data_IF_759136671808
#
_entry.id   IF_759136671808
#
_cell.length_a   1.000
_cell.length_b   1.000
_cell.length_c   1.000
_cell.angle_alpha   90.00
_cell.angle_beta   90.00
_cell.angle_gamma   90.00
#
_symmetry.space_group_name_H-M   'P 1'
#
loop_
_entity.id
_entity.type
_entity.pdbx_description
1 polymer ?
#
# COMPACT_ATOMS: atom_id res chain seq x y z
N UNK A 1 3.52 33.97 34.43
CA UNK A 1 3.15 33.10 33.82
C UNK A 1 3.61 32.91 33.06
N UNK A 2 4.61 31.80 32.78
CA UNK A 2 5.24 31.49 31.63
C UNK A 2 4.85 30.22 31.32
N UNK A 3 4.50 30.15 30.02
CA UNK A 3 4.24 29.22 28.90
C UNK A 3 5.18 28.38 28.92
N UNK A 4 5.48 26.98 29.52
CA UNK A 4 6.04 26.04 29.18
C UNK A 4 5.69 25.65 27.59
N UNK A 5 6.26 26.39 26.92
CA UNK A 5 6.81 25.51 25.44
C UNK A 5 6.98 24.44 25.08
N UNK A 6 6.33 23.66 24.74
CA UNK A 6 7.07 22.22 24.61
C UNK A 6 7.95 22.09 23.60
N UNK A 7 8.96 21.53 24.44
CA UNK A 7 10.60 21.32 23.79
C UNK A 7 10.00 20.28 21.94
N UNK A 8 10.52 21.29 20.66
CA UNK A 8 10.12 20.95 20.03
C UNK A 8 11.33 19.98 19.73
N UNK A 9 11.21 18.31 19.54
CA UNK A 9 12.45 17.55 19.04
C UNK A 9 12.53 17.54 18.24
N UNK A 10 13.31 18.73 17.73
CA UNK A 10 14.11 18.94 16.48
C UNK A 10 15.26 17.48 16.88
N UNK A 11 15.16 17.17 15.81
CA UNK A 11 16.39 15.49 15.51
C UNK A 11 17.40 16.36 15.32
N UNK A 12 18.69 16.24 15.58
CA UNK A 12 19.87 17.02 15.51
C UNK A 12 20.50 16.54 14.45
N UNK A 13 19.71 15.46 13.54
CA UNK A 13 20.43 14.76 12.71
C UNK A 13 18.99 15.18 11.35
N UNK A 14 18.91 15.69 10.22
CA UNK A 14 18.31 16.53 9.35
C UNK A 14 17.86 15.31 8.85
N UNK A 15 16.45 14.56 8.57
CA UNK A 15 16.27 13.65 7.88
C UNK A 15 15.31 14.07 6.42
N UNK A 16 15.53 13.75 5.12
CA UNK A 16 14.84 13.76 3.78
C UNK A 16 14.12 12.77 2.97
N UNK A 17 13.58 13.02 2.41
CA UNK A 17 13.05 12.56 1.23
C UNK A 17 14.05 12.45 0.30
N UNK A 18 14.65 10.95 -0.02
CA UNK A 18 15.75 11.00 -1.34
C UNK A 18 14.60 10.28 -2.73
N UNK A 19 13.88 9.79 -2.58
CA UNK A 19 13.17 9.17 -3.56
C UNK A 19 11.84 8.88 -3.20
N UNK A 20 10.83 9.04 -4.53
CA UNK A 20 9.61 8.53 -3.94
C UNK A 20 9.18 7.73 -5.21
N UNK A 21 8.20 6.47 -4.59
CA UNK A 21 7.54 5.38 -5.76
C UNK A 21 5.95 4.79 -5.43
N UNK A 22 5.33 4.90 -6.71
CA UNK A 22 4.16 4.17 -6.16
C UNK A 22 3.78 3.15 -7.31
N UNK A 23 2.92 2.13 -6.86
CA UNK A 23 2.42 1.37 -7.94
C UNK A 23 0.81 0.79 -8.07
N UNK A 24 0.20 0.60 -8.59
CA UNK A 24 -1.54 0.18 -8.85
C UNK A 24 -1.07 -0.61 -9.75
N UNK A 25 -2.37 -1.52 -9.46
CA UNK A 25 -2.66 -2.51 -10.96
C UNK A 25 -2.92 -2.23 -11.59
N UNK A 26 -3.12 -2.63 -12.82
CA UNK A 26 -3.88 -2.27 -14.54
C UNK A 26 -4.75 -1.59 -14.48
N UNK A 27 -5.54 -2.87 -13.56
CA UNK A 27 -7.57 -2.82 -13.78
C UNK A 27 -7.66 -1.54 -13.42
N UNK A 28 -8.66 -0.73 -13.82
CA UNK A 28 -9.27 0.25 -13.75
C UNK A 28 -10.42 -0.01 -13.77
N UNK A 29 -11.14 0.15 -12.52
CA UNK A 29 -12.70 0.41 -11.86
C UNK A 29 -13.31 0.88 -12.09
N UNK A 30 -14.35 1.32 -12.39
CA UNK A 30 -15.38 2.28 -12.10
C UNK A 30 -16.43 2.66 -11.37
N UNK A 31 -17.29 3.39 -10.86
CA UNK A 31 -17.89 3.57 -10.04
C UNK A 31 -19.36 2.62 -10.42
N UNK A 32 -19.63 2.28 -11.63
CA UNK A 32 -20.59 1.86 -12.28
C UNK A 32 -20.46 0.68 -11.86
N UNK A 33 -19.41 -0.35 -12.06
CA UNK A 33 -18.97 -1.76 -12.22
C UNK A 33 -19.02 -2.04 -10.45
N UNK A 34 -18.32 -1.02 -9.65
CA UNK A 34 -18.31 -1.17 -8.08
C UNK A 34 -19.91 -1.69 -7.63
N UNK A 35 -20.59 -0.25 -7.99
CA UNK A 35 -21.96 -0.57 -7.23
C UNK A 35 -22.80 -1.53 -8.07
N UNK A 36 -22.65 -1.88 -9.42
CA UNK A 36 -23.39 -2.97 -10.24
C UNK A 36 -23.00 -4.40 -9.08
N UNK A 37 -21.86 -4.82 -8.65
CA UNK A 37 -21.67 -5.64 -8.24
C UNK A 37 -22.03 -5.64 -6.57
N UNK A 38 -21.73 -4.80 -5.98
CA UNK A 38 -22.23 -4.62 -4.60
C UNK A 38 -23.63 -4.10 -4.27
N UNK A 39 -24.45 -3.48 -4.97
CA UNK A 39 -25.57 -3.13 -4.97
C UNK A 39 -26.01 -2.53 -3.80
N UNK A 40 -25.06 -1.54 -3.26
CA UNK A 40 -25.47 -1.25 -1.74
C UNK A 40 -26.83 -0.25 -1.94
N UNK A 41 -27.65 0.16 -0.87
CA UNK A 41 -28.68 0.50 -0.81
C UNK A 41 -28.98 1.46 0.55
N UNK A 42 -29.34 2.82 0.07
CA UNK A 42 -29.37 3.75 1.02
C UNK A 42 -30.78 2.86 2.04
N UNK A 43 -30.86 4.10 3.34
CA UNK A 43 -31.66 3.91 4.05
C UNK A 43 -33.23 3.83 3.30
N UNK A 44 -33.29 4.25 2.57
CA UNK A 44 -34.67 4.88 1.95
C UNK A 44 -34.91 3.38 0.55
N UNK A 45 -33.87 2.38 0.68
CA UNK A 45 -34.25 1.18 -0.29
C UNK A 45 -33.57 1.45 -1.50
N UNK A 46 -33.32 3.12 -2.05
CA UNK A 46 -32.47 3.22 -3.27
C UNK A 46 -31.60 2.70 -3.42
N UNK A 47 -30.74 1.91 -4.39
CA UNK A 47 -29.84 1.81 -4.87
C UNK A 47 -28.80 3.37 -5.13
N UNK A 48 -27.31 2.99 -4.74
CA UNK A 48 -26.70 3.86 -4.89
C UNK A 48 -26.09 4.16 -5.71
N UNK A 49 -25.81 5.53 -6.56
CA UNK A 49 -25.97 6.02 -8.17
C UNK A 49 -24.68 6.41 -7.99
N UNK A 50 -23.97 6.03 -9.28
CA UNK A 50 -22.12 6.52 -8.96
C UNK A 50 -21.99 7.81 -8.85
N UNK A 51 -22.99 8.89 -9.17
CA UNK A 51 -22.89 10.29 -8.87
C UNK A 51 -22.59 10.53 -7.72
N UNK A 52 -22.78 9.83 -7.03
CA UNK A 52 -22.47 9.72 -5.53
C UNK A 52 -21.48 9.28 -4.87
N UNK A 53 -20.74 8.67 -5.14
CA UNK A 53 -19.67 8.55 -5.48
C UNK A 53 -18.49 9.30 -5.78
N UNK A 54 -18.78 10.39 -6.83
CA UNK A 54 -18.34 10.85 -7.20
C UNK A 54 -18.05 12.50 -6.42
N UNK A 55 -19.82 12.67 -6.16
CA UNK A 55 -20.00 14.17 -5.31
C UNK A 55 -19.28 14.58 -4.00
N UNK A 56 -19.57 13.01 -3.42
CA UNK A 56 -19.37 13.14 -1.66
C UNK A 56 -17.56 12.87 -1.14
N UNK A 57 -17.44 11.32 -1.93
CA UNK A 57 -15.82 10.95 -1.63
C UNK A 57 -15.12 11.47 -2.03
N UNK A 58 -15.72 12.22 -3.85
CA UNK A 58 -14.33 12.54 -4.65
C UNK A 58 -13.69 11.34 -5.41
N UNK A 59 -14.14 10.21 -5.77
CA UNK A 59 -13.57 9.08 -6.26
C UNK A 59 -13.95 8.72 -7.91
N UNK A 60 -13.58 9.25 -8.52
CA UNK A 60 -14.02 8.75 -10.28
C UNK A 60 -13.83 7.12 -10.11
N UNK A 61 -12.54 6.86 -10.03
CA UNK A 61 -11.94 5.33 -10.72
C UNK A 61 -11.48 4.77 -9.29
N UNK A 62 -10.70 3.45 -9.64
CA UNK A 62 -10.06 2.99 -8.66
C UNK A 62 -8.83 1.92 -9.08
N UNK A 63 -7.91 1.65 -8.65
CA UNK A 63 -7.17 0.58 -9.14
C UNK A 63 -7.34 -0.33 -8.36
N UNK A 64 -7.71 -1.76 -8.66
CA UNK A 64 -7.97 -3.04 -8.04
C UNK A 64 -7.23 -4.46 -8.63
N UNK A 65 -6.81 -4.89 -7.89
CA UNK A 65 -6.80 -6.61 -8.78
C UNK A 65 -7.71 -7.12 -8.01
N UNK A 66 -8.96 -6.80 -8.29
CA UNK A 66 -10.20 -7.60 -7.84
C UNK A 66 -11.32 -8.42 -9.51
N UNK A 67 -11.20 -9.72 -8.97
CA UNK A 67 -12.39 -9.88 -10.02
C UNK A 67 -13.86 -9.94 -9.32
N UNK A 68 -14.35 -9.10 -9.68
CA UNK A 68 -16.27 -8.86 -9.80
C UNK A 68 -16.76 -9.88 -9.99
N UNK A 69 -17.56 -10.66 -8.73
CA UNK A 69 -18.13 -12.19 -9.40
C UNK A 69 -16.97 -13.50 -9.20
N UNK A 70 -16.02 -13.09 -8.95
CA UNK A 70 -15.16 -14.00 -8.79
C UNK A 70 -14.99 -14.83 -7.06
N UNK A 71 -14.79 -15.52 -6.34
CA UNK A 71 -15.77 -16.02 -5.11
C UNK A 71 -13.79 -15.51 -4.39
N UNK A 72 -12.78 -15.36 -5.15
CA UNK A 72 -11.48 -14.75 -4.26
C UNK A 72 -10.49 -13.83 -5.22
N UNK A 73 -9.70 -13.10 -4.81
CA UNK A 73 -8.82 -12.69 -5.29
C UNK A 73 -7.66 -13.51 -6.23
N UNK A 74 -7.17 -13.10 -7.61
CA UNK A 74 -6.35 -14.03 -8.50
C UNK A 74 -5.58 -14.33 -7.18
N UNK A 75 -4.75 -15.86 -7.36
CA UNK A 75 -3.73 -16.08 -7.34
C UNK A 75 -2.53 -15.51 -7.88
N UNK A 76 -1.35 -15.65 -7.11
CA UNK A 76 0.25 -15.34 -7.94
C UNK A 76 0.39 -16.21 -9.36
N UNK A 77 0.06 -17.21 -9.19
CA UNK A 77 -0.32 -18.23 -10.31
C UNK A 77 -1.33 -18.21 -11.22
N UNK A 78 -2.22 -17.65 -11.28
CA UNK A 78 -3.72 -17.05 -12.18
C UNK A 78 -3.21 -15.96 -12.45
N UNK A 79 -1.82 -14.78 -12.25
CA UNK A 79 -1.68 -13.92 -12.45
C UNK A 79 -2.25 -12.22 -11.73
N UNK A 80 -2.70 -12.62 -10.67
CA UNK A 80 -2.92 -12.01 -9.06
C UNK A 80 -1.50 -11.11 -8.87
N UNK A 81 -1.86 -10.00 -8.07
CA UNK A 81 -1.00 -9.93 -7.70
C UNK A 81 -1.19 -9.31 -5.99
N UNK A 82 -0.13 -9.63 -5.20
CA UNK A 82 -0.27 -9.86 -4.04
C UNK A 82 0.68 -8.66 -3.21
N UNK A 83 0.24 -8.43 -1.90
CA UNK A 83 0.72 -6.93 -1.56
C UNK A 83 1.99 -6.97 -1.41
N UNK A 84 2.72 -8.24 -0.97
CA UNK A 84 4.55 -8.16 -1.81
C UNK A 84 4.66 -7.52 -3.02
N UNK A 85 4.26 -7.79 -3.84
CA UNK A 85 4.40 -7.54 -5.18
C UNK A 85 4.48 -6.22 -5.48
N UNK A 86 2.90 -5.44 -4.92
CA UNK A 86 2.57 -3.85 -4.81
C UNK A 86 4.18 -3.10 -4.22
N UNK A 87 3.94 -3.85 -3.07
CA UNK A 87 5.32 -3.04 -2.46
C UNK A 87 6.85 -3.01 -3.06
N UNK A 88 7.13 -4.22 -3.60
CA UNK A 88 8.49 -4.57 -4.54
C UNK A 88 8.24 -3.58 -5.74
N UNK A 89 7.52 -3.52 -6.31
CA UNK A 89 7.48 -2.28 -7.42
C UNK A 89 7.71 -1.04 -6.97
N UNK A 90 7.04 -0.63 -6.06
CA UNK A 90 6.57 0.50 -5.69
C UNK A 90 7.78 1.08 -5.01
N UNK A 91 8.73 0.14 -4.16
CA UNK A 91 9.95 0.01 -3.68
C UNK A 91 10.96 0.49 -4.67
N UNK A 92 11.18 -0.36 -5.33
CA UNK A 92 11.90 -0.29 -7.08
C UNK A 92 12.24 1.32 -7.63
N UNK A 93 10.64 1.56 -7.58
CA UNK A 93 10.43 2.85 -7.97
C UNK A 93 11.13 4.16 -7.40
N UNK A 94 10.96 3.72 -5.67
CA UNK A 94 11.51 4.93 -5.04
C UNK A 94 12.86 4.79 -5.15
N UNK A 95 13.59 3.85 -4.99
CA UNK A 95 14.95 3.17 -5.02
C UNK A 95 15.51 4.33 -6.68
N UNK A 96 14.69 4.07 -8.08
CA UNK A 96 15.56 4.63 -9.01
C UNK A 96 15.19 6.46 -8.91
N UNK A 97 14.24 6.17 -8.10
CA UNK A 97 13.83 7.66 -8.34
C UNK A 97 15.52 8.62 -7.59
N UNK A 98 15.63 8.01 -5.87
CA UNK A 98 16.43 8.06 -5.34
C UNK A 98 17.83 7.99 -5.80
N UNK A 99 17.90 7.42 -7.38
CA UNK A 99 19.24 7.08 -7.93
C UNK A 99 20.65 6.08 -7.30
N UNK A 100 19.51 5.36 -5.84
CA UNK A 100 20.71 4.31 -5.52
C UNK A 100 20.40 3.39 -5.71
N UNK A 101 20.91 2.33 -5.19
CA UNK A 101 21.14 0.77 -5.29
C UNK A 101 20.26 0.19 -4.18
N UNK A 102 19.61 -0.66 -4.07
CA UNK A 102 19.60 -1.28 -2.58
C UNK A 102 20.39 -2.48 -2.37
N UNK A 103 21.09 -3.10 -3.26
CA UNK A 103 22.50 -4.30 -3.12
C UNK A 103 23.85 -2.50 -2.88
N UNK A 104 24.10 -1.55 -2.87
CA UNK A 104 25.17 -0.41 -2.30
C UNK A 104 23.91 -0.11 -0.92
N UNK A 105 25.08 0.14 0.11
CA UNK A 105 25.19 0.21 1.25
C UNK A 105 23.91 1.10 2.10
N UNK A 106 23.37 1.79 1.15
CA UNK A 106 22.40 3.09 1.63
C UNK A 106 21.14 2.42 2.56
N UNK A 107 20.69 0.96 2.17
CA UNK A 107 19.22 1.13 2.94
C UNK A 107 19.44 -0.29 4.16
N UNK A 108 19.69 0.96 5.28
CA UNK A 108 20.16 -0.11 6.45
C UNK A 108 18.72 -0.61 7.01
N UNK A 109 17.78 -0.15 7.07
CA UNK A 109 16.07 -0.32 7.40
C UNK A 109 15.17 -0.30 6.69
N UNK A 110 14.46 -1.59 6.27
CA UNK A 110 13.00 -1.46 5.60
C UNK A 110 12.20 -1.73 6.29
N UNK A 111 11.26 -0.68 6.73
CA UNK A 111 9.53 0.04 6.87
C UNK A 111 8.71 -0.86 6.26
N UNK A 112 8.20 -2.11 6.44
CA UNK A 112 6.75 -2.08 5.56
C UNK A 112 5.40 -2.34 6.36
N UNK A 113 3.96 -1.40 5.91
CA UNK A 113 3.23 -1.63 6.81
C UNK A 113 2.23 -1.82 5.62
N UNK A 114 1.15 -2.77 6.32
CA UNK A 114 0.08 -3.13 5.68
C UNK A 114 -1.39 -3.75 6.39
N UNK A 115 -2.28 -3.83 5.73
CA UNK A 115 -3.55 -3.99 6.60
C UNK A 115 -4.26 -5.57 5.72
N UNK A 116 -3.09 -5.81 4.46
CA UNK A 116 -3.45 -7.14 3.91
C UNK A 116 -2.40 -7.68 3.55
N UNK A 117 -1.65 -8.24 4.43
CA UNK A 117 -0.72 -8.71 3.98
C UNK A 117 -0.96 -10.16 3.42
N UNK A 118 0.41 -10.55 2.59
CA UNK A 118 0.27 -11.79 1.95
C UNK A 118 0.22 -13.21 2.51
N UNK A 119 1.27 -13.19 3.41
CA UNK A 119 0.72 -14.44 4.99
C UNK A 119 0.63 -13.46 6.26
N UNK A 120 0.31 -14.42 7.06
CA UNK A 120 0.42 -13.61 8.34
C UNK A 120 1.08 -14.02 8.90
N UNK A 121 2.05 -14.77 8.18
CA UNK A 121 3.70 -14.87 9.01
C UNK A 121 4.37 -13.52 8.37
N UNK A 122 5.06 -12.97 9.23
CA UNK A 122 5.18 -11.80 8.77
C UNK A 122 7.09 -11.83 7.95
N UNK A 123 7.37 -12.88 8.76
CA UNK A 123 8.96 -13.62 8.34
C UNK A 123 9.22 -13.63 6.92
N UNK A 124 8.16 -14.26 6.31
CA UNK A 124 8.25 -14.67 4.41
C UNK A 124 8.01 -13.81 3.68
N UNK A 125 6.55 -12.45 3.80
CA UNK A 125 6.97 -11.58 3.50
C UNK A 125 7.76 -10.74 3.12
N UNK A 126 8.92 -10.30 4.74
CA UNK A 126 10.35 -9.82 4.78
C UNK A 126 11.36 -10.36 3.88
N UNK A 127 11.44 -11.91 3.73
CA UNK A 127 12.10 -12.28 3.02
C UNK A 127 11.75 -12.36 2.13
N UNK A 128 10.38 -12.31 0.94
CA UNK A 128 10.11 -11.82 -0.01
C UNK A 128 10.68 -10.67 -0.42
N UNK A 129 9.82 -9.70 0.34
CA UNK A 129 11.07 -8.47 -0.45
C UNK A 129 12.00 -8.23 -0.20
N UNK A 130 13.23 -8.21 0.88
CA UNK A 130 14.15 -8.39 1.18
C UNK A 130 15.24 -8.61 -0.53
N UNK A 131 14.54 -10.33 -0.40
CA UNK A 131 15.11 -10.74 -1.75
C UNK A 131 14.91 -10.15 -2.96
N UNK A 132 13.95 -9.70 -2.79
CA UNK A 132 13.29 -9.43 -4.66
C UNK A 132 14.03 -7.83 -4.76
N UNK A 133 13.94 -7.15 -3.69
CA UNK A 133 14.65 -5.90 -3.62
C UNK A 133 16.51 -5.97 -3.64
N UNK A 134 16.76 -7.36 -3.31
CA UNK A 134 18.61 -6.92 -3.30
C UNK A 134 19.14 -6.72 -1.97
N UNK A 135 17.93 -6.48 -0.79
CA UNK A 135 18.96 -5.76 0.06
C UNK A 135 20.09 -6.61 1.19
N UNK A 136 21.10 -6.20 1.92
CA UNK A 136 21.85 -6.76 2.77
C UNK A 136 20.85 -7.71 3.24
N UNK A 137 21.40 -8.96 4.08
CA UNK A 137 21.28 -10.16 4.88
C UNK A 137 21.05 -9.26 6.27
N UNK A 138 21.58 -8.21 6.52
CA UNK A 138 22.16 -6.91 8.10
C UNK A 138 21.02 -5.91 8.37
N UNK A 139 20.45 -5.42 6.98
CA UNK A 139 19.23 -4.52 6.85
C UNK A 139 18.00 -4.81 8.10
N UNK A 140 17.70 -3.90 8.89
CA UNK A 140 17.00 -4.14 9.82
C UNK A 140 15.65 -4.21 9.54
N UNK A 141 14.67 -4.78 10.13
CA UNK A 141 13.57 -5.13 9.32
C UNK A 141 12.22 -4.94 10.42
N UNK A 142 11.14 -3.96 10.27
CA UNK A 142 10.36 -3.77 10.81
C UNK A 142 8.91 -3.54 10.20
N UNK A 143 8.00 -4.35 10.69
CA UNK A 143 6.29 -4.34 10.85
C UNK A 143 5.60 -3.84 11.63
N UNK A 144 4.27 -3.76 10.55
CA UNK A 144 3.14 -3.19 11.61
C UNK A 144 2.43 -3.34 10.82
N UNK A 145 1.26 -4.38 11.17
CA UNK A 145 0.07 -4.93 10.81
C UNK A 145 -1.40 -4.12 11.49
N UNK A 146 -1.59 -3.02 10.54
CA UNK A 146 -2.87 -2.30 11.23
C UNK A 146 -4.17 -3.39 11.26
N UNK A 147 -4.87 -3.72 11.93
CA UNK A 147 -5.65 -4.34 12.59
C UNK A 147 -7.12 -3.88 11.69
N UNK A 148 -7.81 -4.79 10.41
CA UNK A 148 -8.64 -4.26 9.71
C UNK A 148 -9.59 -3.46 10.63
N UNK A 149 -10.49 -2.37 10.20
CA UNK A 149 -11.88 -2.03 11.09
C UNK A 149 -12.51 -2.52 11.47
N UNK A 150 -12.58 -3.21 12.23
CA UNK A 150 -14.04 -3.90 12.78
C UNK A 150 -15.21 -3.70 12.41
#
# INVERSE_FOLDING_TARGET
>A
MNGSGFPALASEVPVSVAGTGSYLPDHRVSNEEILHYLRPARPDGRLLEPDCVVRHPGIDERRLDYEFGGRRNRSRTDGGLCDGDLALRAARTALRDARITAADVDVDVLVHVTSTPDTVTCQDHFRFLTTGLGLRRDAGLFTTISPAPG
#
